data_IF_234400861692
#
_entry.id   IF_234400861692
#
_cell.length_a   1.000
_cell.length_b   1.000
_cell.length_c   1.000
_cell.angle_alpha   90.00
_cell.angle_beta   90.00
_cell.angle_gamma   90.00
#
_symmetry.space_group_name_H-M   'P 1'
#
loop_
_entity.id
_entity.type
_entity.pdbx_description
1 polymer ?
#
# COMPACT_ATOMS: atom_id res chain seq x y z
N UNK A 1 -27.02 36.67 20.52
CA UNK A 1 -25.58 36.31 19.82
C UNK A 1 -25.22 35.39 19.48
N UNK A 2 -24.87 34.08 20.36
CA UNK A 2 -24.46 32.84 20.19
C UNK A 2 -24.46 31.88 19.74
N UNK A 3 -26.09 31.92 19.09
CA UNK A 3 -26.68 30.78 18.69
C UNK A 3 -25.92 30.95 16.52
N UNK A 4 -25.34 32.39 16.49
CA UNK A 4 -24.99 32.70 14.81
C UNK A 4 -23.19 31.84 14.91
N UNK A 5 -22.56 31.70 16.13
CA UNK A 5 -21.33 31.59 16.03
C UNK A 5 -20.87 30.21 16.30
N UNK A 6 -22.58 29.33 16.58
CA UNK A 6 -22.28 27.86 16.48
C UNK A 6 -22.06 27.02 15.29
N UNK A 7 -23.27 27.64 14.16
CA UNK A 7 -23.57 27.40 12.92
C UNK A 7 -22.71 27.86 11.88
N UNK A 8 -21.56 28.76 12.11
CA UNK A 8 -20.63 29.24 11.50
C UNK A 8 -19.50 28.48 11.52
N UNK A 9 -19.21 27.65 12.81
CA UNK A 9 -18.28 27.09 13.08
C UNK A 9 -18.43 25.42 12.64
N UNK A 10 -19.66 25.02 12.72
CA UNK A 10 -20.21 24.30 11.92
C UNK A 10 -20.11 24.42 10.61
N UNK A 11 -20.42 24.65 9.78
CA UNK A 11 -19.83 25.42 8.26
C UNK A 11 -19.06 25.43 7.84
N UNK A 12 -17.82 26.01 8.49
CA UNK A 12 -15.93 25.95 8.46
C UNK A 12 -15.49 24.05 8.47
N UNK A 13 -15.80 23.53 9.57
CA UNK A 13 -16.02 21.84 9.76
C UNK A 13 -16.06 21.45 8.81
N UNK A 14 -17.53 21.53 8.08
CA UNK A 14 -17.53 20.93 7.00
C UNK A 14 -17.04 21.33 5.68
N UNK A 15 -16.23 22.34 5.52
CA UNK A 15 -15.63 22.87 4.07
C UNK A 15 -14.24 22.39 4.33
N UNK A 16 -13.52 21.64 5.04
CA UNK A 16 -12.46 21.00 5.31
C UNK A 16 -12.64 19.76 4.91
N UNK A 17 -13.70 19.21 4.62
CA UNK A 17 -14.13 17.74 4.09
C UNK A 17 -14.54 17.98 2.77
N UNK A 18 -14.44 19.37 2.04
CA UNK A 18 -14.60 19.87 0.38
C UNK A 18 -13.75 19.31 -0.70
N UNK A 19 -12.57 18.58 -0.43
CA UNK A 19 -11.85 18.12 -1.20
C UNK A 19 -12.05 16.90 -1.99
N UNK A 20 -12.99 16.00 -1.43
CA UNK A 20 -13.72 15.29 -2.24
C UNK A 20 -15.43 14.96 -2.61
N UNK A 21 -15.32 15.72 -3.66
CA UNK A 21 -16.76 16.30 -4.27
C UNK A 21 -17.83 15.17 -4.35
N UNK A 22 -18.49 15.17 -2.78
CA UNK A 22 -19.54 14.69 -2.46
C UNK A 22 -19.95 15.28 -1.32
N UNK A 23 -21.09 16.31 -1.74
CA UNK A 23 -22.12 16.82 -0.32
C UNK A 23 -22.75 15.94 0.17
N UNK A 24 -22.34 15.54 1.36
CA UNK A 24 -23.28 14.90 2.63
C UNK A 24 -24.17 15.75 2.59
N UNK A 25 -25.28 15.66 2.87
CA UNK A 25 -26.48 16.48 3.51
C UNK A 25 -26.34 15.59 5.13
N UNK A 26 -25.70 16.74 5.86
CA UNK A 26 -25.82 15.89 7.40
C UNK A 26 -27.25 16.03 7.68
N UNK A 27 -28.27 15.66 7.59
CA UNK A 27 -29.79 15.91 7.86
C UNK A 27 -29.70 15.69 9.28
N UNK A 28 -29.38 16.71 9.99
CA UNK A 28 -29.75 16.72 11.52
C UNK A 28 -31.35 16.68 11.71
N UNK A 29 -32.24 15.53 11.38
CA UNK A 29 -32.95 15.83 11.79
C UNK A 29 -33.24 15.05 13.58
N UNK A 30 -33.34 15.73 13.94
CA UNK A 30 -33.89 15.80 15.52
C UNK A 30 -35.67 14.83 15.22
N UNK A 31 -35.36 13.80 15.25
CA UNK A 31 -36.59 13.14 15.70
C UNK A 31 -36.60 12.69 16.60
N UNK A 32 -37.30 13.67 17.65
CA UNK A 32 -38.34 13.35 18.93
C UNK A 32 -38.99 12.19 18.50
N UNK A 33 -38.23 10.86 18.89
CA UNK A 33 -38.69 9.50 18.66
C UNK A 33 -38.85 9.23 20.29
N UNK A 34 -39.69 8.88 20.33
CA UNK A 34 -39.97 8.41 21.95
C UNK A 34 -38.80 7.12 21.57
N UNK A 35 -37.95 6.71 23.40
CA UNK A 35 -37.03 6.17 23.60
C UNK A 35 -38.13 4.46 23.02
N UNK A 36 -36.99 4.08 22.46
CA UNK A 36 -37.72 2.88 22.29
C UNK A 36 -37.11 1.64 23.07
N UNK A 37 -38.21 0.54 23.46
CA UNK A 37 -37.74 -0.73 23.81
C UNK A 37 -36.17 -1.02 24.30
N UNK A 38 -35.38 -0.76 22.95
CA UNK A 38 -34.09 -1.13 22.76
C UNK A 38 -33.42 0.16 23.81
N UNK A 39 -33.54 1.30 23.48
CA UNK A 39 -32.93 2.64 24.31
C UNK A 39 -32.99 2.11 26.01
N UNK A 40 -34.42 2.16 25.78
CA UNK A 40 -34.66 1.89 27.53
C UNK A 40 -33.37 0.76 28.24
N UNK A 41 -33.58 -0.36 27.33
CA UNK A 41 -32.61 -1.48 27.90
C UNK A 41 -31.44 -0.78 28.02
N UNK A 42 -30.62 -0.18 26.98
CA UNK A 42 -28.94 0.21 26.45
C UNK A 42 -29.02 1.11 27.94
N UNK A 43 -29.77 2.04 28.13
CA UNK A 43 -30.05 3.57 29.09
C UNK A 43 -29.89 2.32 30.38
N UNK A 44 -30.20 1.36 30.67
CA UNK A 44 -30.44 0.80 32.17
C UNK A 44 -29.37 -0.23 32.48
N UNK A 45 -28.87 -0.82 31.25
CA UNK A 45 -27.11 -1.86 31.57
C UNK A 45 -26.30 -0.82 31.58
N UNK A 46 -26.48 0.52 30.68
CA UNK A 46 -25.13 1.30 30.82
C UNK A 46 -25.28 2.13 32.52
N UNK A 47 -26.90 2.82 32.90
CA UNK A 47 -26.41 2.50 34.53
C UNK A 47 -26.12 1.98 35.10
N UNK A 48 -26.06 0.82 35.50
CA UNK A 48 -25.84 -0.65 36.17
C UNK A 48 -24.22 -0.86 36.07
N UNK A 49 -23.84 -0.93 34.95
CA UNK A 49 -22.51 -1.35 34.54
C UNK A 49 -22.04 0.41 35.25
N UNK A 50 -22.39 0.90 35.28
CA UNK A 50 -21.25 2.69 35.70
C UNK A 50 -21.81 2.59 37.23
N UNK A 51 -22.75 2.46 37.86
CA UNK A 51 -23.03 2.67 39.22
C UNK A 51 -23.17 1.72 39.82
N UNK A 52 -23.54 0.24 39.66
CA UNK A 52 -23.82 -0.67 40.49
C UNK A 52 -22.85 -1.94 40.68
N UNK A 53 -22.44 -2.16 39.34
CA UNK A 53 -21.63 -3.30 38.96
C UNK A 53 -20.28 -3.09 40.19
N UNK A 54 -20.08 -4.45 40.29
CA UNK A 54 -19.03 -4.61 41.35
C UNK A 54 -17.22 -4.08 41.15
N UNK A 55 -17.29 -4.08 39.69
CA UNK A 55 -16.39 -3.33 39.18
C UNK A 55 -16.16 -2.02 38.48
N UNK A 56 -17.12 -1.35 39.04
CA UNK A 56 -17.22 -0.15 38.00
C UNK A 56 -16.42 0.73 39.00
N UNK A 57 -15.97 0.61 39.85
CA UNK A 57 -14.75 1.88 40.78
C UNK A 57 -13.59 0.95 40.46
N UNK A 58 -13.00 -0.09 39.70
CA UNK A 58 -11.81 -0.59 39.61
C UNK A 58 -11.10 -0.36 37.78
N UNK A 59 -12.07 -0.01 37.22
CA UNK A 59 -12.09 0.46 35.64
C UNK A 59 -11.62 1.93 35.45
N UNK A 60 -10.56 2.32 35.23
CA UNK A 60 -10.37 3.86 35.14
C UNK A 60 -11.39 4.23 33.79
N UNK A 61 -12.11 5.61 33.58
CA UNK A 61 -12.45 5.54 32.62
C UNK A 61 -14.00 4.70 32.01
N UNK A 62 -14.49 4.16 33.09
CA UNK A 62 -15.37 2.90 32.52
C UNK A 62 -16.48 3.62 31.45
N UNK A 63 -16.67 4.66 32.12
CA UNK A 63 -17.79 5.27 31.32
C UNK A 63 -17.71 5.64 29.83
N UNK A 64 -16.22 6.09 29.26
CA UNK A 64 -16.08 6.09 28.16
C UNK A 64 -15.58 4.86 27.36
N UNK A 65 -15.55 4.11 27.97
CA UNK A 65 -14.83 2.42 27.42
C UNK A 65 -15.91 1.86 27.52
N UNK A 66 -17.57 1.88 27.96
CA UNK A 66 -18.99 1.41 27.87
C UNK A 66 -19.25 2.32 26.33
N UNK A 67 -19.03 3.31 26.29
CA UNK A 67 -19.71 3.85 25.33
C UNK A 67 -18.62 3.57 24.25
N UNK A 68 -17.16 3.86 23.71
CA UNK A 68 -16.82 3.78 22.85
C UNK A 68 -16.75 1.62 22.22
N UNK A 69 -16.78 0.49 23.00
CA UNK A 69 -17.81 -0.85 23.02
C UNK A 69 -18.89 -1.09 22.58
N UNK A 70 -19.58 0.13 22.93
CA UNK A 70 -21.45 0.16 22.43
C UNK A 70 -21.18 0.39 20.71
N UNK A 71 -20.33 1.91 20.68
CA UNK A 71 -19.97 2.13 18.90
C UNK A 71 -19.46 1.18 18.28
N UNK A 72 -18.18 0.47 18.78
CA UNK A 72 -17.60 -0.72 18.17
C UNK A 72 -18.37 -1.85 17.36
N UNK A 73 -19.20 -2.07 18.71
CA UNK A 73 -20.35 -3.40 18.45
C UNK A 73 -21.64 -2.69 17.16
N UNK A 74 -21.99 -1.45 16.94
CA UNK A 74 -22.84 -0.76 16.35
C UNK A 74 -22.28 -1.13 15.05
N UNK A 75 -21.44 -1.04 14.95
CA UNK A 75 -20.41 -0.79 13.49
C UNK A 75 -20.05 -1.70 12.75
N UNK A 76 -19.93 -2.92 13.87
CA UNK A 76 -19.63 -4.55 13.50
C UNK A 76 -20.57 -5.41 13.18
N UNK A 77 -20.86 -5.00 11.50
CA UNK A 77 -22.16 -5.65 10.83
C UNK A 77 -21.62 -7.05 10.25
N UNK A 78 -21.54 -8.42 10.09
CA UNK A 78 -21.74 -9.14 9.02
C UNK A 78 -21.64 -9.26 7.67
N UNK A 79 -22.79 -7.62 7.76
CA UNK A 79 -23.36 -7.52 6.01
C UNK A 79 -22.02 -6.42 5.29
N UNK A 80 -21.44 -5.96 5.94
CA UNK A 80 -20.30 -4.72 5.48
C UNK A 80 -19.14 -4.44 6.65
N UNK A 81 -18.00 -5.73 6.20
CA UNK A 81 -16.85 -5.47 6.81
C UNK A 81 -15.98 -4.29 6.58
N UNK A 82 -16.66 -3.31 5.60
CA UNK A 82 -16.19 -2.17 5.70
C UNK A 82 -16.39 -0.94 6.18
N UNK A 83 -17.12 -1.16 6.92
CA UNK A 83 -18.19 -0.42 7.59
C UNK A 83 -17.23 0.00 9.24
N UNK A 84 -16.66 0.56 10.02
CA UNK A 84 -16.08 0.87 10.98
C UNK A 84 -15.74 2.07 11.73
N UNK A 85 -15.87 2.11 13.42
CA UNK A 85 -15.50 2.68 13.73
C UNK A 85 -14.10 2.64 14.61
N UNK A 86 -12.89 3.79 14.33
CA UNK A 86 -11.96 4.06 14.65
C UNK A 86 -11.78 4.42 15.84
N UNK A 87 -10.81 3.98 16.25
CA UNK A 87 -9.78 5.17 17.55
C UNK A 87 -9.46 5.82 17.18
N UNK A 88 -8.18 6.16 18.05
CA UNK A 88 -8.00 8.06 17.99
C UNK A 88 -6.57 7.36 17.44
N UNK A 89 -5.80 6.09 17.93
CA UNK A 89 -4.73 5.52 17.04
C UNK A 89 -4.92 4.89 15.86
N UNK A 90 -6.27 4.43 15.66
CA UNK A 90 -6.56 3.82 14.23
C UNK A 90 -6.74 4.80 13.36
N UNK A 91 -7.60 5.59 13.64
CA UNK A 91 -7.85 6.90 12.94
C UNK A 91 -6.77 7.89 12.56
N UNK A 92 -5.55 7.75 13.23
CA UNK A 92 -4.18 8.08 12.32
C UNK A 92 -3.20 7.18 11.84
N UNK A 93 -4.01 5.76 12.05
CA UNK A 93 -2.88 5.21 11.46
C UNK A 93 -3.28 4.97 10.01
N UNK A 94 -5.04 5.06 9.82
CA UNK A 94 -5.45 4.93 8.58
C UNK A 94 -5.61 6.25 8.03
N UNK A 95 -5.58 7.20 8.18
CA UNK A 95 -5.28 8.53 7.64
C UNK A 95 -3.80 8.84 7.25
N UNK A 96 -2.65 8.22 8.18
CA UNK A 96 -1.66 8.62 7.66
C UNK A 96 -1.35 7.19 6.38
N UNK A 97 -2.00 6.43 6.49
CA UNK A 97 -2.07 5.65 4.99
C UNK A 97 -2.45 5.71 3.86
N UNK A 98 -3.58 6.63 3.90
CA UNK A 98 -3.86 7.58 2.64
C UNK A 98 -3.19 8.65 2.38
N UNK A 99 -2.63 9.24 3.38
CA UNK A 99 -1.78 10.48 2.88
C UNK A 99 -0.85 9.99 1.85
N UNK A 100 -0.28 9.02 2.00
CA UNK A 100 1.21 8.55 1.26
C UNK A 100 2.79 9.51 1.18
N UNK A 101 2.22 10.30 2.56
CA UNK A 101 3.44 10.97 2.54
C UNK A 101 5.07 10.82 3.57
N UNK A 102 6.19 10.87 3.53
CA UNK A 102 6.77 10.00 3.80
C UNK A 102 7.97 11.13 4.23
N UNK A 103 8.64 11.38 5.06
CA UNK A 103 10.39 12.08 5.73
C UNK A 103 11.39 11.58 5.03
N UNK A 104 12.17 11.72 3.98
CA UNK A 104 13.41 11.13 3.40
C UNK A 104 13.97 11.63 2.07
N UNK A 105 14.47 10.72 1.45
CA UNK A 105 15.24 10.79 0.51
C UNK A 105 14.37 10.67 -1.25
N UNK A 106 13.53 9.78 -1.00
CA UNK A 106 12.44 9.49 -2.33
C UNK A 106 12.86 8.58 -2.58
N UNK A 107 13.50 7.54 -1.99
CA UNK A 107 13.78 6.26 -2.48
C UNK A 107 13.54 4.79 -2.00
N UNK A 108 13.10 3.96 -2.73
CA UNK A 108 12.90 2.45 -2.38
C UNK A 108 14.47 1.82 -1.80
N UNK A 109 15.18 1.19 -1.40
CA UNK A 109 16.53 0.84 -1.25
C UNK A 109 16.83 -0.84 -0.81
N UNK A 110 17.49 -1.56 -1.17
CA UNK A 110 18.26 -2.88 -0.31
C UNK A 110 19.30 -2.63 0.29
N UNK A 111 20.28 -3.43 1.04
CA UNK A 111 21.67 -3.43 1.17
C UNK A 111 22.04 -4.36 0.78
N UNK A 112 23.25 -4.18 -0.32
CA UNK A 112 24.15 -5.09 -0.80
C UNK A 112 24.80 -5.64 0.33
N UNK A 113 25.60 -7.05 -0.81
CA UNK A 113 26.90 -7.25 0.56
C UNK A 113 27.52 -6.58 1.15
N UNK A 114 28.06 -4.82 0.73
CA UNK A 114 29.33 -4.26 1.19
C UNK A 114 27.93 -3.46 2.40
N UNK A 115 26.99 -3.90 2.27
CA UNK A 115 25.80 -2.99 3.27
C UNK A 115 25.83 -2.11 3.16
N UNK A 116 26.25 -1.50 1.62
CA UNK A 116 25.59 -0.24 1.02
C UNK A 116 24.04 -0.11 0.44
N UNK A 117 23.41 1.04 0.18
CA UNK A 117 22.03 1.28 0.30
C UNK A 117 21.95 1.23 -1.30
N UNK A 118 21.64 0.35 -1.65
CA UNK A 118 20.85 0.17 -3.30
C UNK A 118 20.02 0.70 -3.74
N UNK A 119 19.68 1.63 -4.24
CA UNK A 119 18.50 2.28 -4.71
C UNK A 119 17.64 1.39 -5.63
N UNK A 120 16.76 0.89 -4.97
CA UNK A 120 15.65 0.14 -5.96
C UNK A 120 14.43 0.85 -6.56
N UNK A 121 14.30 1.89 -6.24
CA UNK A 121 13.00 2.55 -6.98
C UNK A 121 13.79 4.14 -6.56
N UNK A 122 12.71 4.93 -7.26
CA UNK A 122 13.04 6.56 -7.05
C UNK A 122 11.79 6.58 -7.41
N UNK A 123 11.24 7.69 -6.21
CA UNK A 123 9.66 8.39 -6.14
C UNK A 123 9.70 9.26 -7.14
N UNK A 124 8.60 9.76 -7.93
CA UNK A 124 8.41 10.94 -8.48
C UNK A 124 8.48 11.95 -7.54
N UNK A 125 9.08 13.21 -8.40
CA UNK A 125 9.18 14.52 -7.82
C UNK A 125 10.04 14.65 -5.88
N UNK A 126 10.43 13.67 -5.78
CA UNK A 126 11.52 13.23 -4.32
C UNK A 126 12.71 14.21 -4.84
N UNK A 127 13.33 14.25 -3.67
CA UNK A 127 14.68 15.24 -3.93
C UNK A 127 15.98 14.18 -4.85
N UNK A 128 15.81 12.84 -4.71
CA UNK A 128 16.50 11.93 -5.18
C UNK A 128 16.09 12.34 -6.77
N UNK A 129 14.78 12.17 -7.50
CA UNK A 129 14.39 11.92 -8.74
C UNK A 129 14.65 13.30 -9.04
N UNK A 130 14.56 14.59 -8.49
CA UNK A 130 15.13 15.71 -9.01
C UNK A 130 16.63 16.00 -9.00
N UNK A 131 17.32 15.16 -8.19
CA UNK A 131 18.74 15.10 -8.45
C UNK A 131 19.56 14.13 -9.69
N UNK A 132 18.47 13.09 -10.01
CA UNK A 132 18.66 12.26 -10.71
C UNK A 132 19.52 10.93 -10.31
N UNK A 133 19.07 10.83 -9.29
CA UNK A 133 19.09 9.03 -8.68
C UNK A 133 18.69 8.55 -9.57
N UNK A 134 18.96 6.93 -9.52
CA UNK A 134 18.21 6.32 -10.85
C UNK A 134 18.55 4.52 -9.74
N UNK A 135 17.70 3.83 -10.31
CA UNK A 135 17.70 2.53 -9.76
C UNK A 135 19.09 1.70 -10.38
N UNK A 136 19.55 1.25 -9.08
CA UNK A 136 21.25 0.38 -9.27
C UNK A 136 22.17 1.44 -8.81
N UNK A 137 21.53 3.05 -8.07
CA UNK A 137 22.64 3.54 -7.84
C UNK A 137 23.16 2.99 -6.00
N UNK A 138 24.23 2.94 -6.27
CA UNK A 138 24.80 2.64 -5.01
C UNK A 138 25.28 3.64 -3.65
N UNK A 139 24.59 4.18 -2.61
CA UNK A 139 25.18 5.06 -1.94
C UNK A 139 26.01 4.42 -0.65
N UNK A 140 27.14 5.62 -0.86
CA UNK A 140 27.89 5.08 -0.10
C UNK A 140 28.28 5.47 1.21
N UNK A 141 27.87 6.95 1.13
CA UNK A 141 27.69 7.82 2.59
C UNK A 141 26.50 8.78 1.92
N UNK A 142 26.65 9.67 3.34
CA UNK A 142 25.86 10.52 3.76
C UNK A 142 26.59 11.10 4.62
N UNK A 143 26.86 12.89 3.96
CA UNK A 143 28.02 13.34 4.66
C UNK A 143 29.30 12.93 4.89
N UNK A 144 29.66 12.80 6.09
CA UNK A 144 30.92 11.45 7.14
C UNK A 144 30.72 10.25 7.38
N UNK A 145 28.73 10.37 7.43
CA UNK A 145 28.29 8.66 7.22
C UNK A 145 28.14 7.84 6.57
N UNK A 146 29.04 7.05 6.67
CA UNK A 146 29.29 5.63 5.85
C UNK A 146 28.23 4.25 5.69
N UNK A 147 27.47 4.11 4.62
CA UNK A 147 26.53 3.57 5.01
C UNK A 147 26.99 1.83 5.29
N UNK A 148 27.98 1.50 4.78
CA UNK A 148 28.81 0.07 5.20
C UNK A 148 29.19 0.20 6.78
N UNK A 149 29.68 1.49 7.79
CA UNK A 149 29.61 0.92 9.08
C UNK A 149 28.61 1.28 9.48
N UNK A 150 27.68 1.44 9.00
CA UNK A 150 26.11 1.96 9.92
C UNK A 150 24.57 1.10 9.75
N UNK A 151 23.74 0.70 10.58
CA UNK A 151 22.75 0.01 10.56
C UNK A 151 21.82 0.60 9.46
N UNK A 152 20.65 0.20 8.85
CA UNK A 152 19.67 1.43 8.30
C UNK A 152 19.15 2.27 9.16
N UNK A 153 18.45 1.82 10.36
CA UNK A 153 17.92 2.47 11.37
C UNK A 153 18.47 3.72 11.45
N UNK A 154 19.87 3.58 11.63
CA UNK A 154 20.70 4.93 12.06
C UNK A 154 21.03 5.72 10.98
N UNK A 155 20.88 5.18 9.22
CA UNK A 155 21.17 6.04 8.39
C UNK A 155 19.44 6.65 8.36
N UNK A 156 18.38 6.41 8.61
CA UNK A 156 17.20 6.62 8.27
C UNK A 156 16.81 7.79 9.36
N UNK A 157 17.48 7.54 10.91
CA UNK A 157 17.25 8.39 11.52
C UNK A 157 18.24 9.55 11.10
N UNK A 158 19.29 9.56 10.78
CA UNK A 158 19.94 10.95 10.05
C UNK A 158 19.15 11.26 9.17
N UNK A 159 18.57 10.93 8.08
CA UNK A 159 17.68 11.38 6.89
C UNK A 159 17.02 12.09 7.53
N UNK A 160 16.15 11.43 8.23
CA UNK A 160 14.79 12.42 8.77
C UNK A 160 15.59 13.71 9.86
N UNK A 161 16.67 13.60 10.92
CA UNK A 161 17.07 14.37 11.81
C UNK A 161 17.17 15.93 10.72
N UNK A 162 17.78 14.95 9.26
CA UNK A 162 18.78 16.26 8.70
C UNK A 162 17.26 16.72 7.60
N UNK A 163 15.75 16.89 7.90
CA UNK A 163 15.14 17.22 7.23
C UNK A 163 15.37 19.00 6.46
N UNK A 164 15.16 19.38 5.61
CA UNK A 164 14.89 20.26 4.86
C UNK A 164 16.53 21.14 4.70
N UNK A 165 17.90 20.15 5.25
CA UNK A 165 19.25 20.48 5.19
C UNK A 165 19.52 19.93 4.02
N UNK A 166 20.85 20.28 3.15
CA UNK A 166 21.99 19.82 2.58
C UNK A 166 22.37 18.69 2.84
N UNK A 167 22.29 17.47 2.35
CA UNK A 167 22.71 16.17 2.83
C UNK A 167 23.90 15.98 1.64
N UNK A 168 25.61 16.05 2.17
CA UNK A 168 26.31 15.83 0.90
C UNK A 168 26.33 13.92 0.51
N UNK A 169 25.84 13.27 -0.96
CA UNK A 169 25.62 12.15 -1.04
C UNK A 169 26.43 12.07 -1.71
N UNK A 170 27.32 10.62 -1.55
CA UNK A 170 28.36 10.25 -2.24
C UNK A 170 27.52 8.35 -2.96
N UNK A 171 27.73 8.22 -4.17
CA UNK A 171 26.73 6.79 -4.59
C UNK A 171 27.82 6.79 -6.18
N UNK A 172 27.93 5.28 -5.97
CA UNK A 172 28.86 4.53 -7.50
C UNK A 172 27.19 4.81 -8.45
N UNK A 173 27.41 4.61 -9.84
CA UNK A 173 26.80 4.41 -10.58
C UNK A 173 27.63 3.97 -11.49
N UNK A 174 27.30 2.67 -12.04
CA UNK A 174 28.05 1.78 -13.05
C UNK A 174 29.83 1.64 -12.34
N UNK A 175 29.93 0.97 -11.40
CA UNK A 175 31.17 1.11 -10.71
C UNK A 175 32.15 2.76 -10.63
N UNK A 176 31.28 3.78 -11.08
CA UNK A 176 32.27 5.31 -10.85
C UNK A 176 31.05 5.79 -10.01
N UNK A 177 32.23 6.67 -8.94
CA UNK A 177 31.44 7.34 -7.74
C UNK A 177 31.21 8.81 -8.54
N UNK A 178 30.71 9.40 -7.74
CA UNK A 178 29.30 10.92 -7.97
C UNK A 178 29.35 11.25 -6.63
N UNK A 179 29.15 12.62 -6.31
CA UNK A 179 28.62 12.94 -5.84
C UNK A 179 27.56 14.16 -5.94
N UNK A 180 26.38 14.01 -4.88
CA UNK A 180 25.41 15.22 -5.21
C UNK A 180 25.26 15.47 -3.97
N UNK A 181 24.17 16.76 -3.58
CA UNK A 181 23.53 17.09 -2.46
C UNK A 181 21.93 17.27 -2.70
N UNK A 182 21.63 16.25 -1.79
CA UNK A 182 20.14 15.85 -1.41
C UNK A 182 19.34 16.61 -0.11
N UNK A 183 18.00 17.29 -0.45
CA UNK A 183 17.52 17.66 0.89
C UNK A 183 16.68 16.72 1.07
N UNK A 184 16.82 15.97 2.19
CA UNK A 184 15.34 15.18 2.88
C UNK A 184 14.43 15.71 3.37
N UNK A 185 13.42 15.44 2.79
CA UNK A 185 11.62 15.75 2.94
C UNK A 185 10.96 15.39 2.77
N UNK A 186 9.56 16.14 2.86
CA UNK A 186 8.63 15.28 2.92
C UNK A 186 8.03 15.07 0.87
N UNK A 187 7.95 13.86 0.67
CA UNK A 187 7.66 13.41 -0.57
C UNK A 187 6.52 12.06 -0.36
N UNK A 188 5.65 12.65 -1.89
CA UNK A 188 4.48 11.21 -1.70
C UNK A 188 5.56 9.91 -2.16
N UNK A 189 4.93 8.78 -1.62
CA UNK A 189 5.75 7.36 -1.82
C UNK A 189 5.08 6.45 -3.10
N UNK A 190 3.87 7.16 -4.09
CA UNK A 190 3.21 6.31 -4.63
C UNK A 190 3.35 6.10 -5.86
N UNK A 191 4.20 7.06 -6.63
CA UNK A 191 4.54 7.05 -8.24
C UNK A 191 5.92 6.65 -8.32
N UNK A 192 6.06 5.91 -8.97
CA UNK A 192 7.74 5.54 -9.24
C UNK A 192 7.25 5.39 -11.24
N UNK A 193 8.53 6.27 -11.63
CA UNK A 193 8.71 6.30 -13.11
C UNK A 193 9.68 5.56 -13.56
N UNK A 194 10.02 4.66 -14.38
CA UNK A 194 10.70 4.15 -14.82
C UNK A 194 10.97 4.28 -16.68
N UNK A 195 12.02 4.54 -17.07
CA UNK A 195 12.02 5.30 -18.50
C UNK A 195 13.11 4.41 -19.25
N UNK A 196 12.17 3.14 -20.05
CA UNK A 196 13.55 2.31 -21.03
C UNK A 196 13.27 2.60 -22.40
N UNK A 197 14.58 1.49 -23.18
CA UNK A 197 14.25 2.19 -24.22
C UNK A 197 12.64 2.26 -25.46
N UNK A 198 12.03 1.50 -25.09
CA UNK A 198 10.92 0.99 -26.12
C UNK A 198 9.47 0.81 -25.33
N UNK A 199 10.03 1.42 -23.88
CA UNK A 199 8.68 1.19 -23.07
C UNK A 199 8.41 2.30 -21.73
N UNK A 200 7.33 2.56 -20.64
CA UNK A 200 7.89 3.26 -19.71
C UNK A 200 7.06 1.89 -18.70
N UNK A 201 7.65 2.13 -17.41
CA UNK A 201 7.04 1.70 -16.46
C UNK A 201 7.02 2.42 -14.99
N UNK A 202 5.46 2.18 -14.70
CA UNK A 202 5.19 2.83 -13.72
C UNK A 202 4.52 2.28 -12.61
N UNK A 203 5.22 2.55 -11.56
CA UNK A 203 5.01 1.57 -10.04
C UNK A 203 3.91 2.91 -9.72
N UNK A 204 2.75 2.01 -9.28
CA UNK A 204 1.90 3.13 -8.90
C UNK A 204 1.18 2.41 -7.39
N UNK A 205 1.81 2.33 -6.28
CA UNK A 205 1.60 2.13 -4.57
C UNK A 205 0.57 2.14 -4.29
N UNK A 206 0.01 3.49 -3.83
CA UNK A 206 -1.43 3.81 -3.35
C UNK A 206 -1.96 4.82 -4.40
N UNK A 207 -3.26 5.16 -4.14
CA UNK A 207 -3.77 6.07 -4.34
C UNK A 207 -3.91 7.46 -3.52
N UNK A 208 -2.94 8.07 -3.06
CA UNK A 208 -2.98 9.51 -2.01
C UNK A 208 -3.89 10.67 -2.88
N UNK A 209 -3.15 11.89 -2.14
CA UNK A 209 -4.06 12.98 -2.75
C UNK A 209 -2.99 13.78 -4.11
N UNK A 210 -1.85 13.10 -4.06
CA UNK A 210 -1.18 13.62 -5.07
C UNK A 210 -0.65 12.76 -6.19
N UNK A 211 -1.13 11.11 -5.87
CA UNK A 211 -0.84 10.47 -6.78
C UNK A 211 -1.54 11.25 -8.49
N UNK A 212 -2.44 11.84 -8.32
CA UNK A 212 -3.15 12.16 -9.70
C UNK A 212 -1.72 12.76 -10.42
N UNK A 213 -1.25 14.17 -9.69
CA UNK A 213 -0.96 14.97 -10.20
C UNK A 213 0.50 14.45 -10.17
N UNK A 214 1.24 13.36 -9.32
CA UNK A 214 2.57 13.05 -10.00
C UNK A 214 2.33 11.81 -11.07
N UNK A 215 1.64 11.12 -11.06
CA UNK A 215 1.15 10.09 -12.27
C UNK A 215 1.11 10.86 -13.80
N UNK A 216 0.33 12.41 -13.91
CA UNK A 216 0.38 13.21 -14.77
C UNK A 216 2.05 13.74 -15.16
N UNK A 217 2.55 13.71 -14.44
CA UNK A 217 4.35 13.73 -14.43
C UNK A 217 4.96 12.64 -14.97
N UNK A 218 4.64 11.92 -14.33
CA UNK A 218 5.03 10.57 -14.92
C UNK A 218 5.12 10.18 -16.08
N UNK A 219 3.53 10.36 -16.69
CA UNK A 219 3.18 10.48 -18.10
C UNK A 219 3.38 11.25 -19.19
N UNK A 220 3.82 12.77 -18.48
CA UNK A 220 4.76 13.67 -19.41
C UNK A 220 5.97 13.25 -19.49
N UNK A 221 6.70 12.87 -18.64
CA UNK A 221 8.37 12.50 -18.86
C UNK A 221 8.46 11.55 -19.80
N UNK A 222 7.31 10.27 -19.87
CA UNK A 222 7.28 9.31 -21.24
C UNK A 222 6.63 9.85 -22.19
N UNK A 223 6.02 10.60 -22.67
CA UNK A 223 5.73 11.24 -23.56
C UNK A 223 7.16 12.08 -24.05
N UNK A 224 7.14 12.65 -23.28
CA UNK A 224 8.66 13.84 -23.79
C UNK A 224 9.99 12.79 -23.94
N UNK A 225 9.87 11.45 -23.39
CA UNK A 225 11.13 10.58 -24.17
C UNK A 225 10.33 9.64 -25.38
N UNK A 226 9.20 10.38 -25.97
CA UNK A 226 8.59 9.53 -27.04
C UNK A 226 8.32 7.86 -26.88
N UNK A 227 7.69 7.45 -25.94
CA UNK A 227 7.50 6.36 -25.34
C UNK A 227 6.05 6.12 -25.32
N UNK A 228 5.68 4.91 -25.98
CA UNK A 228 3.79 5.17 -26.45
C UNK A 228 3.58 3.86 -25.70
N UNK A 229 4.31 2.83 -24.94
CA UNK A 229 4.14 1.21 -24.06
C UNK A 229 4.37 1.89 -23.03
N UNK A 230 2.98 1.29 -22.27
CA UNK A 230 3.00 1.73 -20.43
C UNK A 230 3.31 0.16 -20.28
N UNK A 231 3.90 -0.38 -18.93
CA UNK A 231 3.69 -0.93 -17.83
C UNK A 231 3.52 -0.73 -17.01
N UNK A 232 1.79 -0.64 -16.42
CA UNK A 232 1.62 -0.29 -15.03
C UNK A 232 1.42 -1.09 -13.95
N UNK A 233 2.13 -1.07 -13.12
CA UNK A 233 2.27 -2.24 -11.81
C UNK A 233 1.20 -1.85 -11.00
N UNK A 234 0.35 -2.15 -10.68
CA UNK A 234 -0.66 -2.31 -9.55
C UNK A 234 -0.64 -3.26 -8.52
N UNK A 235 0.39 -4.30 -8.54
CA UNK A 235 0.49 -5.44 -7.96
C UNK A 235 0.46 -4.90 -6.53
N UNK A 236 -0.01 -5.69 -5.36
CA UNK A 236 -0.38 -5.27 -3.86
C UNK A 236 -0.36 -3.77 -3.64
N UNK A 237 -1.71 -2.69 -5.01
CA UNK A 237 -1.91 -1.76 -4.62
C UNK A 237 -4.02 -1.73 -3.99
N UNK A 238 -3.62 -1.49 -2.40
CA UNK A 238 -5.18 -1.56 -1.92
C UNK A 238 -6.18 -0.75 -2.57
N UNK A 239 -5.74 0.72 -3.08
CA UNK A 239 -6.97 1.42 -3.55
C UNK A 239 -6.12 2.73 -2.96
N UNK A 240 -7.28 3.41 -2.49
CA UNK A 240 -7.16 4.31 -1.58
C UNK A 240 -8.22 6.14 -2.49
N UNK A 241 -8.21 6.98 -2.62
CA UNK A 241 -8.91 8.10 -3.29
C UNK A 241 -9.54 7.75 -4.34
N UNK A 242 -10.45 7.43 -4.84
CA UNK A 242 -11.63 7.23 -5.85
C UNK A 242 -11.49 8.65 -7.00
N UNK A 243 -11.15 10.09 -5.40
CA UNK A 243 -10.68 11.03 -6.65
C UNK A 243 -8.83 10.85 -7.74
N UNK A 244 -8.06 10.36 -6.94
CA UNK A 244 -6.99 10.14 -7.27
C UNK A 244 -7.38 9.30 -8.42
N UNK A 245 -8.06 8.49 -8.28
CA UNK A 245 -8.39 7.09 -9.73
C UNK A 245 -8.92 8.02 -11.35
N UNK A 246 -10.02 9.13 -10.40
CA UNK A 246 -10.17 9.69 -11.66
C UNK A 246 -9.42 10.79 -11.94
N UNK A 247 -8.41 10.89 -11.50
CA UNK A 247 -7.10 12.00 -11.92
C UNK A 247 -6.19 11.08 -12.69
N UNK A 248 -5.76 10.13 -12.08
CA UNK A 248 -4.92 9.50 -12.77
C UNK A 248 -5.78 8.59 -14.57
N UNK A 249 -6.64 7.60 -14.16
CA UNK A 249 -7.56 7.76 -15.46
C UNK A 249 -7.71 9.14 -16.64
N UNK A 250 -7.50 10.22 -16.38
CA UNK A 250 -7.92 11.38 -17.13
C UNK A 250 -6.52 11.37 -17.66
N UNK A 251 -5.52 11.26 -17.61
CA UNK A 251 -4.39 11.00 -17.58
C UNK A 251 -4.34 10.09 -19.23
N UNK A 252 -5.19 8.89 -18.89
CA UNK A 252 -4.85 7.91 -19.98
C UNK A 252 -6.28 7.55 -20.94
N UNK A 253 -7.13 8.04 -20.41
CA UNK A 253 -8.42 7.93 -21.43
C UNK A 253 -9.09 9.31 -21.60
N UNK A 254 -9.85 9.14 -23.13
CA UNK A 254 -10.29 10.15 -23.86
C UNK A 254 -11.04 11.07 -22.98
N UNK A 255 -10.78 12.20 -22.92
CA UNK A 255 -11.72 13.68 -22.15
C UNK A 255 -13.27 12.77 -22.34
N UNK A 256 -14.10 13.68 -21.18
CA UNK A 256 -15.65 13.37 -20.99
C UNK A 256 -16.12 11.45 -21.43
N UNK A 257 -14.85 10.91 -21.29
CA UNK A 257 -15.27 9.69 -21.37
C UNK A 257 -15.52 9.27 -19.13
N UNK A 258 -16.40 8.57 -19.34
CA UNK A 258 -16.64 7.87 -17.90
C UNK A 258 -15.84 6.53 -17.47
N UNK A 259 -15.60 7.24 -15.93
CA UNK A 259 -14.40 6.42 -15.31
C UNK A 259 -14.93 5.44 -14.78
N UNK A 260 -16.33 5.37 -13.79
CA UNK A 260 -16.95 4.73 -13.22
C UNK A 260 -18.09 5.05 -13.08
N UNK A 261 -19.13 4.07 -12.34
CA UNK A 261 -20.54 4.73 -12.20
C UNK A 261 -20.69 3.77 -10.57
N UNK A 262 -21.34 4.79 -9.75
CA UNK A 262 -21.85 4.87 -7.87
C UNK A 262 -23.12 4.75 -8.40
N UNK A 263 -23.35 3.57 -7.69
CA UNK A 263 -25.32 3.05 -7.17
C UNK A 263 -25.18 3.46 -5.58
N UNK A 264 -26.01 4.39 -5.80
CA UNK A 264 -26.90 4.64 -3.65
C UNK A 264 -27.39 3.11 -3.39
N UNK A 265 -27.88 3.20 -2.28
CA UNK A 265 -28.78 2.74 -0.97
C UNK A 265 -30.18 2.88 -2.00
N UNK A 266 -30.91 3.90 -2.67
CA UNK A 266 -32.03 4.13 -3.38
C UNK A 266 -31.65 3.67 -5.16
N UNK A 267 -30.66 2.79 -5.08
CA UNK A 267 -30.76 2.19 -6.84
C UNK A 267 -29.99 3.21 -7.61
N UNK A 268 -30.20 4.47 -7.17
CA UNK A 268 -29.91 5.64 -8.49
C UNK A 268 -28.13 5.14 -9.01
N UNK A 269 -27.88 6.31 -10.29
CA UNK A 269 -26.73 5.45 -10.66
C UNK A 269 -25.82 7.05 -11.03
N UNK A 270 -24.84 7.69 -10.79
CA UNK A 270 -24.31 8.35 -11.00
C UNK A 270 -22.82 7.98 -11.38
N UNK A 271 -22.51 8.88 -12.65
CA UNK A 271 -21.51 8.92 -13.57
C UNK A 271 -20.42 9.78 -13.05
N UNK A 272 -19.50 9.02 -12.73
CA UNK A 272 -17.95 9.55 -12.67
C UNK A 272 -16.99 9.74 -14.09
N UNK A 273 -16.40 11.22 -14.34
CA UNK A 273 -16.25 11.56 -15.14
C UNK A 273 -14.63 11.81 -15.47
N UNK A 274 -14.29 11.53 -16.31
CA UNK A 274 -12.55 12.22 -16.92
C UNK A 274 -12.87 14.10 -16.12
N UNK A 275 -11.83 14.01 -15.82
CA UNK A 275 -11.09 15.54 -15.13
C UNK A 275 -10.53 16.53 -16.47
N UNK A 276 -11.09 17.57 -16.98
CA UNK A 276 -10.68 18.71 -18.28
C UNK A 276 -9.30 18.99 -17.72
N UNK A 277 -8.58 18.81 -16.27
CA UNK A 277 -7.27 19.68 -15.82
C UNK A 277 -6.44 18.49 -15.84
N UNK A 278 -6.64 16.94 -16.63
CA UNK A 278 -5.40 16.44 -16.68
C UNK A 278 -5.34 15.97 -18.11
N UNK A 279 -4.34 15.99 -18.72
CA UNK A 279 -4.23 15.89 -20.21
C UNK A 279 -4.34 14.43 -20.37
N UNK A 280 -4.73 14.29 -21.24
CA UNK A 280 -4.61 12.56 -22.14
C UNK A 280 -3.44 12.35 -22.51
N UNK A 281 -2.35 11.41 -22.09
CA UNK A 281 -1.25 10.68 -22.78
C UNK A 281 -1.70 9.52 -23.57
N UNK A 282 -1.47 9.33 -25.13
CA UNK A 282 -1.88 8.46 -25.77
C UNK A 282 -0.95 7.40 -25.83
N UNK A 283 -1.34 5.91 -25.41
CA UNK A 283 -0.47 4.95 -25.35
C UNK A 283 -1.08 3.79 -26.67
N UNK A 284 -0.09 3.38 -27.31
CA UNK A 284 -0.62 2.46 -27.86
C UNK A 284 -0.87 1.06 -27.38
N UNK A 285 -0.03 0.95 -26.20
CA UNK A 285 -0.06 -0.57 -25.68
C UNK A 285 -0.36 -0.13 -23.99
N UNK A 286 -0.69 -0.47 -23.20
CA UNK A 286 -0.79 -0.68 -21.64
C UNK A 286 -1.17 -2.12 -21.36
N UNK A 287 -0.21 -2.28 -20.02
CA UNK A 287 -0.28 -3.82 -19.78
C UNK A 287 -0.07 -3.60 -18.35
N UNK A 288 -1.05 -4.07 -17.47
CA UNK A 288 -1.83 -3.79 -16.20
C UNK A 288 -1.12 -5.07 -15.52
N UNK A 289 -0.16 -5.01 -14.68
CA UNK A 289 0.28 -5.76 -13.17
C UNK A 289 -0.49 -5.75 -12.26
N UNK A 290 -1.45 -6.61 -12.03
CA UNK A 290 -2.14 -7.01 -10.97
C UNK A 290 -2.08 -8.28 -10.14
N UNK A 291 -2.63 -8.37 -8.36
CA UNK A 291 -2.68 -9.93 -7.86
C UNK A 291 -3.74 -9.46 -7.19
N UNK A 292 -3.88 -10.40 -6.62
CA UNK A 292 -5.17 -10.52 -5.34
C UNK A 292 -5.80 -9.30 -4.17
N UNK A 293 -4.12 -8.15 -4.36
CA UNK A 293 -4.03 -7.25 -3.51
C UNK A 293 -4.52 -6.13 -4.32
N UNK A 294 -4.39 -6.35 -5.44
CA UNK A 294 -5.06 -5.26 -6.13
C UNK A 294 -6.57 -4.96 -5.76
N UNK A 295 -6.77 -3.37 -5.14
CA UNK A 295 -8.29 -3.70 -4.78
C UNK A 295 -8.96 -2.20 -5.21
N UNK A 296 -10.20 -2.18 -5.12
CA UNK A 296 -10.79 -0.25 -4.39
C UNK A 296 -10.46 0.32 -5.89
N UNK A 297 -9.73 1.75 -5.49
CA UNK A 297 -9.33 2.53 -6.56
C UNK A 297 -8.57 2.08 -7.78
N UNK A 298 -7.26 0.76 -7.42
CA UNK A 298 -7.16 0.31 -8.23
C UNK A 298 -7.73 -0.40 -9.04
N UNK A 299 -8.83 -1.08 -8.65
CA UNK A 299 -9.77 -1.73 -9.74
C UNK A 299 -10.84 -0.94 -10.70
N UNK A 300 -10.97 0.25 -9.88
CA UNK A 300 -11.53 1.74 -10.33
C UNK A 300 -10.62 1.68 -11.96
N UNK A 301 -9.35 1.74 -11.53
CA UNK A 301 -8.51 2.38 -12.89
C UNK A 301 -8.68 0.84 -14.12
N UNK A 302 -8.44 -0.11 -13.96
CA UNK A 302 -8.64 -0.93 -14.30
C UNK A 302 -9.82 -1.29 -15.09
N UNK A 303 -11.02 -1.14 -15.07
CA UNK A 303 -12.12 -1.52 -15.19
C UNK A 303 -12.25 0.11 -16.25
N UNK A 304 -11.65 1.30 -15.85
CA UNK A 304 -11.60 2.51 -16.71
C UNK A 304 -11.13 2.40 -18.02
N UNK A 305 -9.86 1.75 -17.83
CA UNK A 305 -9.13 1.13 -18.65
C UNK A 305 -9.60 0.35 -19.78
N UNK A 306 -9.76 -0.90 -19.13
CA UNK A 306 -10.67 -1.67 -19.89
C UNK A 306 -11.69 -1.52 -21.16
N UNK A 307 -12.74 -0.70 -20.15
CA UNK A 307 -14.07 -0.37 -20.91
C UNK A 307 -13.64 1.22 -22.05
N UNK A 308 -12.79 1.86 -21.48
CA UNK A 308 -12.59 2.73 -22.78
C UNK A 308 -11.19 2.63 -23.47
N UNK A 309 -10.48 1.69 -23.43
CA UNK A 309 -9.86 1.52 -24.21
C UNK A 309 -9.66 0.30 -25.06
N UNK A 310 -9.96 -0.79 -24.24
CA UNK A 310 -10.75 -1.98 -25.34
C UNK A 310 -9.24 -3.02 -25.30
N UNK A 311 -8.41 -3.27 -26.48
CA UNK A 311 -7.37 -4.42 -26.99
C UNK A 311 -6.36 -3.40 -26.53
N UNK A 312 -6.03 -2.27 -26.52
CA UNK A 312 -4.73 -1.55 -26.30
C UNK A 312 -4.61 -1.75 -24.60
N UNK A 313 -5.50 -2.35 -23.97
CA UNK A 313 -5.13 -2.88 -22.52
C UNK A 313 -5.16 -4.38 -22.33
N UNK A 314 -4.13 -4.79 -21.95
CA UNK A 314 -3.80 -6.11 -21.62
C UNK A 314 -3.58 -5.97 -19.92
N UNK A 315 -4.04 -6.86 -19.48
CA UNK A 315 -3.78 -7.13 -17.59
C UNK A 315 -3.25 -8.64 -17.40
N UNK A 316 -1.95 -8.73 -16.69
CA UNK A 316 -1.35 -9.63 -16.59
C UNK A 316 -1.09 -9.82 -14.99
N UNK A 317 -1.22 -11.34 -14.33
CA UNK A 317 -0.81 -11.35 -12.97
C UNK A 317 -1.61 -12.26 -12.87
N UNK A 318 -2.31 -11.91 -11.54
CA UNK A 318 -3.95 -13.20 -10.75
C UNK A 318 -5.12 -12.53 -10.34
N UNK A 319 -5.87 -12.80 -10.23
CA UNK A 319 -7.42 -12.15 -10.46
C UNK A 319 -7.30 -10.81 -8.74
N UNK A 320 -7.65 -9.84 -9.30
CA UNK A 320 -7.75 -9.08 -8.19
C UNK A 320 -9.16 -8.77 -7.63
N UNK A 321 -8.47 -8.25 -6.44
CA UNK A 321 -9.38 -8.56 -4.45
C UNK A 321 -11.06 -8.57 -5.10
N UNK A 322 -11.64 -7.65 -5.93
CA UNK A 322 -12.92 -7.65 -5.92
C UNK A 322 -13.63 -6.78 -4.70
N UNK A 323 -12.96 -5.42 -4.87
CA UNK A 323 -13.89 -4.26 -3.62
C UNK A 323 -14.69 -3.24 -4.31
N UNK A 324 -15.90 -3.83 -4.95
CA UNK A 324 -17.36 -3.24 -5.22
C UNK A 324 -17.56 -1.86 -4.50
N UNK A 325 -17.75 -1.86 -3.25
CA UNK A 325 -18.08 -0.46 -2.35
C UNK A 325 -17.12 0.23 -2.45
N UNK A 326 -17.83 1.65 -2.02
CA UNK A 326 -17.37 2.36 -1.49
C UNK A 326 -17.88 3.36 -0.61
N UNK A 327 -16.69 3.70 0.49
CA UNK A 327 -16.68 4.30 1.49
C UNK A 327 -16.54 5.88 1.88
N UNK A 328 -17.48 6.21 2.55
CA UNK A 328 -16.68 7.61 3.33
C UNK A 328 -16.69 7.41 4.62
N UNK A 329 -15.72 8.37 5.26
CA UNK A 329 -14.85 8.59 6.67
C UNK A 329 -15.92 10.27 7.22
N UNK A 330 -16.03 9.73 8.51
CA UNK A 330 -16.48 11.34 8.99
C UNK A 330 -15.60 10.92 10.19
N UNK A 331 -14.88 12.15 10.46
CA UNK A 331 -13.89 12.69 11.42
C UNK A 331 -14.57 12.84 12.77
N UNK A 332 -14.32 12.21 14.01
CA UNK A 332 -15.22 13.22 15.00
C UNK A 332 -13.73 14.51 15.81
N UNK A 333 -14.72 15.40 16.72
CA UNK A 333 -13.78 16.71 17.35
C UNK A 333 -12.71 15.88 18.14
N UNK A 334 -13.10 14.41 18.74
CA UNK A 334 -11.67 13.82 19.98
C UNK A 334 -11.11 13.33 18.72
N UNK A 335 -10.57 13.63 17.34
CA UNK A 335 -9.90 12.68 17.13
C UNK A 335 -9.97 11.24 16.02
N UNK A 336 -11.29 11.01 16.64
CA UNK A 336 -11.85 9.16 16.28
C UNK A 336 -12.43 9.45 15.08
N UNK A 337 -12.88 8.09 14.33
CA UNK A 337 -13.83 8.61 12.98
C UNK A 337 -14.39 7.30 12.53
N UNK A 338 -15.30 7.43 11.90
CA UNK A 338 -16.52 6.53 11.75
C UNK A 338 -16.23 6.48 9.84
N UNK A 339 -16.10 5.07 9.46
CA UNK A 339 -16.29 4.67 8.12
C UNK A 339 -17.07 3.85 8.02
N UNK A 340 -18.19 4.37 6.93
CA UNK A 340 -18.86 3.43 6.57
C UNK A 340 -19.62 3.38 4.94
N UNK A 341 -19.97 2.62 4.36
CA UNK A 341 -20.24 2.28 3.11
C UNK A 341 -21.53 2.98 2.64
N UNK A 342 -21.14 3.34 1.35
CA UNK A 342 -22.29 4.94 1.13
C UNK A 342 -22.52 4.15 -0.47
N UNK A 343 -22.15 4.02 -1.24
CA UNK A 343 -22.61 3.55 -2.49
C UNK A 343 -21.73 1.57 -2.91
N UNK A 344 -21.95 1.30 -4.01
CA UNK A 344 -21.35 0.43 -4.89
C UNK A 344 -20.95 1.10 -6.05
N UNK A 345 -19.59 0.36 -6.43
CA UNK A 345 -18.80 0.97 -8.14
C UNK A 345 -19.39 0.00 -9.28
N UNK A 346 -19.40 0.51 -10.11
CA UNK A 346 -19.33 -0.28 -11.43
C UNK A 346 -18.53 0.51 -12.65
N UNK A 347 -18.16 -0.47 -13.18
CA UNK A 347 -16.92 -0.10 -14.60
C UNK A 347 -18.23 0.95 -15.40
N UNK A 348 -17.08 1.57 -16.28
CA UNK A 348 -18.16 2.50 -17.44
C UNK A 348 -19.92 1.33 -18.05
N UNK A 349 -19.23 0.41 -18.83
CA UNK A 349 -20.21 -0.60 -19.20
C UNK A 349 -21.02 -1.02 -18.25
N UNK A 350 -20.82 -0.44 -16.88
CA UNK A 350 -21.80 -1.06 -15.61
C UNK A 350 -21.54 -2.70 -15.27
N UNK A 351 -20.56 -2.75 -15.17
CA UNK A 351 -20.19 -4.11 -14.72
C UNK A 351 -19.56 -4.18 -13.34
N UNK A 352 -19.95 -5.20 -12.25
CA UNK A 352 -19.72 -5.26 -10.88
C UNK A 352 -18.85 -6.17 -10.64
N UNK A 353 -17.68 -6.03 -9.82
CA UNK A 353 -16.82 -6.58 -9.50
C UNK A 353 -16.62 -7.19 -8.23
N UNK A 354 -17.41 -6.84 -7.45
CA UNK A 354 -17.65 -6.67 -5.72
C UNK A 354 -17.59 -8.18 -5.45
N UNK A 355 -16.83 -8.89 -4.83
CA UNK A 355 -16.20 -10.22 -4.39
C UNK A 355 -16.15 -10.74 -5.68
N UNK A 356 -15.61 -10.36 -6.92
CA UNK A 356 -14.85 -11.21 -8.16
C UNK A 356 -13.53 -10.85 -8.10
N UNK A 357 -13.69 -9.60 -8.25
CA UNK A 357 -12.29 -9.10 -8.89
C UNK A 357 -12.51 -8.79 -10.73
N UNK A 358 -10.99 -8.49 -11.04
CA UNK A 358 -10.72 -8.54 -12.69
C UNK A 358 -9.90 -10.10 -12.63
N UNK A 359 -10.56 -10.90 -13.50
CA UNK A 359 -9.38 -12.04 -14.04
C UNK A 359 -8.53 -11.42 -14.37
N UNK A 360 -7.05 -11.60 -14.95
CA UNK A 360 -6.19 -11.10 -15.83
C UNK A 360 -6.54 -11.42 -17.37
N UNK A 361 -5.87 -11.06 -18.35
CA UNK A 361 -6.16 -11.52 -19.69
C UNK A 361 -4.86 -12.38 -20.09
N UNK A 362 -3.89 -12.18 -19.06
CA UNK A 362 -2.47 -13.26 -19.42
C UNK A 362 -2.48 -13.89 -17.69
N UNK A 363 -3.25 -14.73 -17.16
CA UNK A 363 -2.66 -15.46 -15.77
C UNK A 363 -1.57 -15.88 -15.85
N UNK A 364 -0.47 -15.53 -14.82
CA UNK A 364 0.38 -15.95 -14.63
C UNK A 364 0.80 -15.52 -12.63
N UNK A 365 1.53 -16.62 -12.54
CA UNK A 365 1.64 -16.84 -10.81
C UNK A 365 3.11 -16.36 -10.53
N UNK A 366 3.13 -15.94 -9.65
CA UNK A 366 4.85 -16.02 -8.95
C UNK A 366 5.24 -17.17 -8.53
N UNK A 367 6.49 -16.86 -8.41
CA UNK A 367 7.43 -18.50 -7.77
C UNK A 367 7.47 -18.19 -6.42
N UNK A 368 7.32 -19.60 -5.83
CA UNK A 368 6.62 -20.06 -4.48
C UNK A 368 7.65 -19.65 -3.35
N UNK A 369 8.87 -18.58 -3.69
CA UNK A 369 9.59 -17.76 -3.17
C UNK A 369 8.46 -16.42 -2.76
N UNK A 370 8.31 -16.24 -3.81
CA UNK A 370 7.41 -14.71 -3.59
C UNK A 370 6.28 -14.41 -2.92
N UNK A 371 5.42 -15.76 -3.17
CA UNK A 371 4.14 -16.05 -2.75
C UNK A 371 4.05 -16.34 -0.99
N UNK A 372 5.30 -17.22 -0.44
CA UNK A 372 5.25 -18.15 1.12
C UNK A 372 5.28 -16.99 1.87
N UNK A 373 4.42 -17.29 2.54
CA UNK A 373 3.64 -16.26 4.08
C UNK A 373 4.50 -16.82 5.04
N UNK A 374 4.81 -15.94 5.80
CA UNK A 374 5.36 -16.46 7.47
C UNK A 374 5.31 -15.28 8.57
N UNK A 375 5.34 -16.04 9.60
CA UNK A 375 4.83 -15.43 11.13
C UNK A 375 5.94 -14.75 11.62
N UNK A 376 5.75 -14.26 12.34
CA UNK A 376 7.48 -12.74 12.95
C UNK A 376 7.90 -13.89 14.11
N UNK A 377 8.98 -13.99 13.38
CA UNK A 377 10.07 -14.84 14.43
C UNK A 377 10.19 -14.24 15.72
N UNK A 378 10.20 -14.44 17.03
CA UNK A 378 10.48 -14.24 18.00
C UNK A 378 11.67 -14.32 18.53
N UNK A 379 12.36 -13.64 19.06
CA UNK A 379 14.09 -14.29 20.23
C UNK A 379 13.85 -15.55 20.39
N UNK A 380 12.96 -16.20 20.77
CA UNK A 380 12.63 -16.80 21.79
C UNK A 380 12.16 -18.39 21.18
N UNK A 381 11.96 -18.51 19.66
CA UNK A 381 11.16 -19.36 18.41
C UNK A 381 12.65 -19.72 18.05
N UNK A 382 12.39 -20.75 18.13
CA UNK A 382 13.39 -22.13 17.22
C UNK A 382 13.02 -23.31 16.80
N UNK A 383 13.28 -23.20 15.51
CA UNK A 383 12.77 -23.96 14.59
C UNK A 383 14.00 -25.31 14.17
N UNK A 384 14.15 -26.60 14.79
CA UNK A 384 14.44 -27.93 15.09
C UNK A 384 14.24 -28.79 14.37
N UNK A 385 15.41 -29.66 13.84
CA UNK A 385 15.29 -30.95 12.99
C UNK A 385 14.03 -31.81 13.84
N UNK A 386 13.58 -32.43 12.91
CA UNK A 386 12.16 -33.34 12.98
C UNK A 386 11.12 -33.04 14.26
N UNK A 387 10.70 -31.43 14.36
CA UNK A 387 9.75 -30.90 14.41
C UNK A 387 8.54 -30.06 13.22
N UNK A 388 7.17 -29.93 13.70
CA UNK A 388 6.39 -29.43 12.40
C UNK A 388 6.58 -27.54 13.47
N UNK A 389 6.88 -27.02 12.55
CA UNK A 389 6.68 -25.16 12.74
C UNK A 389 5.47 -24.57 11.37
N UNK A 390 4.28 -24.11 11.90
CA UNK A 390 4.41 -23.17 10.61
C UNK A 390 5.04 -22.36 10.00
N UNK A 391 6.87 -21.83 10.46
CA UNK A 391 7.64 -20.57 9.86
C UNK A 391 8.72 -22.21 8.79
N UNK A 392 8.25 -23.39 9.00
CA UNK A 392 9.27 -24.41 8.56
C UNK A 392 9.06 -24.33 6.75
N UNK A 393 8.22 -24.68 6.29
CA UNK A 393 7.02 -23.83 4.71
C UNK A 393 8.27 -22.79 4.36
N UNK A 394 8.22 -21.73 4.97
CA UNK A 394 8.92 -20.38 4.49
C UNK A 394 10.56 -21.03 4.44
N UNK A 395 11.40 -20.90 5.97
CA UNK A 395 12.28 -21.72 5.22
C UNK A 395 13.01 -22.52 4.72
N UNK A 396 12.61 -23.70 4.23
CA UNK A 396 12.67 -24.70 3.45
C UNK A 396 12.80 -23.95 1.90
N UNK A 397 11.92 -23.50 1.49
CA UNK A 397 11.19 -22.45 0.19
C UNK A 397 12.62 -21.40 0.25
N UNK A 398 13.23 -21.05 1.12
CA UNK A 398 14.04 -19.82 1.08
C UNK A 398 15.16 -20.05 0.72
N UNK A 399 15.68 -21.62 1.47
CA UNK A 399 16.84 -22.06 1.63
C UNK A 399 17.29 -22.65 0.49
N UNK A 400 16.28 -23.58 -0.45
CA UNK A 400 15.93 -24.09 -2.05
C UNK A 400 16.26 -22.70 -2.61
N UNK A 401 15.81 -21.59 -2.24
CA UNK A 401 15.85 -20.61 -3.14
C UNK A 401 17.25 -20.26 -3.59
N UNK A 402 17.96 -19.94 -2.24
CA UNK A 402 18.98 -19.53 -2.32
C UNK A 402 20.45 -21.03 -2.76
N UNK A 403 19.49 -22.02 -3.10
CA UNK A 403 20.48 -23.00 -3.44
C UNK A 403 20.75 -24.13 -2.36
N UNK A 404 20.44 -24.34 -1.31
CA UNK A 404 20.67 -25.50 -0.55
C UNK A 404 19.67 -26.55 -0.41
N UNK A 405 20.29 -27.32 -0.28
CA UNK A 405 19.43 -28.88 -0.33
C UNK A 405 18.43 -28.79 0.90
N UNK A 406 17.41 -29.22 0.36
CA UNK A 406 15.79 -29.27 0.75
C UNK A 406 15.23 -30.85 0.02
N UNK A 407 14.68 -31.23 1.06
CA UNK A 407 13.90 -32.43 0.43
C UNK A 407 12.28 -32.10 0.27
N UNK A 408 12.07 -31.12 1.08
CA UNK A 408 10.30 -31.05 1.10
C UNK A 408 10.20 -29.52 1.31
N UNK A 409 8.91 -28.65 1.40
CA UNK A 409 8.63 -27.65 1.51
C UNK A 409 7.29 -27.30 2.27
N UNK A 410 7.00 -28.44 3.36
CA UNK A 410 6.09 -28.25 3.96
C UNK A 410 6.25 -27.94 5.40
N UNK A 411 5.45 -27.83 6.40
CA UNK A 411 5.18 -27.43 7.68
C UNK A 411 6.03 -28.76 8.51
N UNK A 412 6.98 -29.61 7.79
CA UNK A 412 7.91 -30.52 8.91
C UNK A 412 9.23 -30.06 8.57
N UNK A 413 9.82 -29.99 9.25
CA UNK A 413 11.45 -29.54 9.39
C UNK A 413 12.43 -30.59 9.36
N UNK A 414 12.66 -31.44 8.09
CA UNK A 414 13.39 -32.93 7.84
C UNK A 414 14.84 -32.63 8.32
N UNK A 415 15.30 -33.97 8.58
CA UNK A 415 16.80 -33.89 8.48
C UNK A 415 17.25 -33.26 7.60
N UNK A 416 17.27 -33.46 6.38
CA UNK A 416 17.98 -32.73 5.33
C UNK A 416 17.78 -31.94 4.99
N UNK A 417 16.75 -31.01 5.30
CA UNK A 417 16.25 -29.57 5.59
C UNK A 417 16.94 -28.83 6.62
N UNK A 418 17.47 -29.44 7.84
CA UNK A 418 18.10 -29.06 8.78
C UNK A 418 20.03 -29.52 8.19
N UNK A 419 20.37 -30.35 7.28
CA UNK A 419 21.48 -30.23 6.96
C UNK A 419 22.33 -29.17 5.80
N UNK A 420 20.72 -28.76 5.47
CA UNK A 420 20.99 -27.67 4.41
C UNK A 420 21.24 -26.18 4.88
N UNK A 421 20.77 -26.11 6.15
CA UNK A 421 20.65 -25.15 6.80
C UNK A 421 21.69 -24.89 7.80
N UNK A 422 22.56 -25.68 7.71
CA UNK A 422 23.75 -25.76 8.71
C UNK A 422 24.80 -25.29 7.61
N UNK A 423 24.87 -26.00 6.37
CA UNK A 423 25.95 -25.45 5.21
C UNK A 423 25.07 -24.12 5.09
N UNK A 424 23.87 -23.86 4.80
CA UNK A 424 23.83 -22.15 4.77
C UNK A 424 24.63 -21.25 6.15
N UNK A 425 24.18 -21.68 7.74
CA UNK A 425 24.99 -21.23 8.38
C UNK A 425 26.43 -21.40 8.06
N UNK A 426 27.03 -22.07 8.10
CA UNK A 426 28.35 -22.50 7.87
C UNK A 426 29.19 -21.05 6.69
N UNK A 427 28.33 -21.12 5.48
CA UNK A 427 29.24 -20.49 4.37
C UNK A 427 28.62 -19.36 5.11
N UNK A 428 27.79 -18.71 5.66
CA UNK A 428 27.70 -17.52 6.73
C UNK A 428 28.07 -16.77 7.59
N UNK A 429 29.16 -17.52 8.46
CA UNK A 429 29.73 -17.65 9.15
C UNK A 429 29.23 -17.63 11.05
N UNK A 430 28.26 -18.48 10.80
CA UNK A 430 27.52 -19.00 11.95
C UNK A 430 28.08 -20.32 12.32
N UNK A 431 27.94 -20.38 13.97
CA UNK A 431 27.66 -21.75 14.41
C UNK A 431 26.93 -22.85 13.83
N UNK A 432 27.04 -23.83 12.62
CA UNK A 432 26.29 -24.70 12.29
C UNK A 432 25.77 -25.63 13.17
N UNK A 433 24.52 -25.25 13.36
CA UNK A 433 23.35 -26.10 14.49
C UNK A 433 22.43 -26.96 13.48
N UNK A 434 21.89 -26.38 12.50
CA UNK A 434 20.93 -26.94 11.67
C UNK A 434 19.46 -26.72 12.25
N UNK A 435 19.74 -25.62 13.19
CA UNK A 435 18.34 -25.20 13.83
C UNK A 435 18.28 -23.48 13.59
N UNK A 436 16.96 -23.70 13.30
CA UNK A 436 17.36 -21.78 12.76
C UNK A 436 16.99 -20.98 14.01
N UNK A 437 17.34 -20.62 14.53
CA UNK A 437 17.21 -19.31 15.73
C UNK A 437 16.64 -17.88 14.74
N UNK A 438 16.35 -16.98 15.83
CA UNK A 438 16.45 -15.58 15.09
C UNK A 438 17.34 -14.86 14.45
N UNK A 439 18.62 -14.81 15.15
CA UNK A 439 19.68 -14.63 14.24
C UNK A 439 20.25 -14.79 12.59
N UNK A 440 19.81 -16.60 12.63
CA UNK A 440 19.67 -17.53 11.27
C UNK A 440 18.73 -17.04 10.29
N UNK A 441 17.49 -16.50 11.19
CA UNK A 441 16.54 -16.52 10.32
C UNK A 441 16.51 -14.76 9.74
N UNK A 442 17.04 -13.96 10.44
CA UNK A 442 17.05 -12.71 10.28
C UNK A 442 18.11 -12.40 8.59
N UNK A 443 19.23 -13.44 8.62
CA UNK A 443 20.77 -13.20 8.19
C UNK A 443 19.84 -14.06 6.54
N UNK A 444 18.93 -15.44 6.79
CA UNK A 444 18.37 -16.19 5.66
C UNK A 444 17.35 -15.27 4.96
N UNK A 445 17.09 -14.26 5.48
CA UNK A 445 15.93 -13.12 4.75
C UNK A 445 16.37 -12.24 4.05
N UNK A 446 18.00 -11.35 4.99
CA UNK A 446 18.25 -10.59 4.28
C UNK A 446 19.48 -11.60 2.84
N UNK A 447 19.48 -12.68 2.84
CA UNK A 447 20.29 -12.77 1.83
C UNK A 447 19.29 -13.57 0.64
N UNK A 448 17.97 -13.76 0.99
CA UNK A 448 17.03 -14.29 0.08
C UNK A 448 16.64 -12.96 -0.31
N UNK A 449 16.44 -11.64 0.05
CA UNK A 449 16.31 -10.44 -0.44
C UNK A 449 17.33 -9.65 -1.17
N UNK A 450 18.35 -10.12 -0.99
CA UNK A 450 19.42 -9.80 -1.69
C UNK A 450 19.13 -10.33 -3.06
N UNK A 451 19.16 -11.50 -3.05
CA UNK A 451 19.21 -12.80 -3.92
C UNK A 451 17.87 -11.91 -4.75
N UNK A 452 16.64 -11.33 -4.47
CA UNK A 452 15.46 -11.37 -5.28
C UNK A 452 15.70 -10.21 -5.70
N UNK A 453 16.87 -8.99 -5.08
CA UNK A 453 17.04 -7.99 -5.77
C UNK A 453 17.79 -7.96 -7.12
N UNK A 454 18.67 -8.78 -6.96
CA UNK A 454 19.67 -8.88 -7.89
C UNK A 454 19.67 -9.72 -9.21
N UNK A 455 18.01 -10.57 -9.17
CA UNK A 455 17.47 -11.03 -10.16
C UNK A 455 16.12 -10.94 -10.54
N UNK A 456 16.16 -9.50 -11.10
CA UNK A 456 15.20 -9.21 -12.16
C UNK A 456 13.97 -10.60 -12.78
N UNK A 457 14.82 -11.04 -13.23
CA UNK A 457 13.71 -12.30 -13.84
C UNK A 457 12.94 -12.74 -13.12
N UNK A 458 13.48 -13.20 -11.36
CA UNK A 458 12.37 -14.25 -10.96
C UNK A 458 11.23 -13.10 -10.65
N UNK A 459 11.19 -12.51 -11.06
CA UNK A 459 9.32 -11.45 -11.36
C UNK A 459 8.77 -11.85 -12.77
N UNK A 460 8.21 -13.57 -12.91
CA UNK A 460 7.48 -13.83 -13.80
C UNK A 460 6.63 -13.07 -14.46
N UNK A 461 5.70 -12.34 -13.53
CA UNK A 461 4.52 -11.38 -13.90
C UNK A 461 5.26 -10.14 -14.67
N UNK A 462 6.40 -9.59 -14.38
CA UNK A 462 6.82 -8.75 -14.87
C UNK A 462 7.43 -8.72 -15.94
N UNK A 463 8.50 -9.70 -16.12
CA UNK A 463 8.50 -10.59 -17.69
C UNK A 463 7.84 -10.59 -18.43
N UNK A 464 6.86 -10.86 -17.95
CA UNK A 464 5.59 -11.50 -18.69
C UNK A 464 5.12 -10.35 -19.17
N UNK A 465 4.73 -9.58 -18.54
CA UNK A 465 4.33 -7.87 -18.81
C UNK A 465 5.19 -7.03 -19.84
N UNK A 466 6.42 -6.86 -19.59
CA UNK A 466 7.37 -6.92 -20.17
C UNK A 466 7.36 -7.21 -22.20
N UNK A 467 7.11 -8.51 -22.32
CA UNK A 467 6.73 -9.34 -23.25
C UNK A 467 5.95 -8.66 -23.86
N UNK A 468 4.93 -8.74 -23.41
CA UNK A 468 3.36 -8.46 -23.53
C UNK A 468 3.63 -6.48 -24.50
N UNK A 469 4.01 -5.97 -23.49
CA UNK A 469 4.31 -4.75 -24.16
C UNK A 469 4.93 -5.14 -24.97
N UNK A 470 6.17 -5.18 -24.97
CA UNK A 470 6.90 -5.34 -26.57
C UNK A 470 6.45 -5.83 -27.80
N UNK A 471 5.12 -6.45 -28.13
CA UNK A 471 4.15 -7.06 -28.66
C UNK A 471 3.61 -5.69 -29.47
#
# INVERSE_FOLDING_TARGET
MRKKSQTILITLLCIACFGAGVSVPVILNKTTAGNSKEQEKFDTIYSILNSDWYYSNKIKNLDSKLMEQAIDGMTTLDKDAHTNYFDLEQAKAFSSSLEGSNVGLGISFYLNENKNFVVSNVYINSTADKKGLKPNDEIISLDDLKCSENDSDTIIKYIKAHEGQNVKTKYLRDGKEYTTNLIPGTFDSTVVCNVYDDYGEIILTSFSENSGKDFSKAMSRLQEAGIKKLVLDLRNNGGGYLNAALEISSSLIPEKSVVFKEKDKDGQFTKQMTKDEFNQVKMDKIVVLQNENTASAAEVLIGALKDNLGDTVITVGTTSYGKGTEQVTVPFSDGTSFKYTVARWYTPKGTSINKKGFKPNVEVKLGEVKTTSYYKVKKKDVIKKDSVDDNAQALQVYLKYLGYDVDRTDTYFSNTSSQGLASFQEDNGLEATGDCDKKTWDLLMEKVLLKMNETPSDDTQRQKAIEEAQK
#
